data_IF_056823311343
#
_entry.id   IF_056823311343
#
_cell.length_a   1.000
_cell.length_b   1.000
_cell.length_c   1.000
_cell.angle_alpha   90.00
_cell.angle_beta   90.00
_cell.angle_gamma   90.00
#
_symmetry.space_group_name_H-M   'P 1'
#
loop_
_entity.id
_entity.type
_entity.pdbx_description
1 polymer ?
#
# COMPACT_ATOMS: atom_id res chain seq x y z
N UNK A 1 -46.14 -1.08 8.82
CA UNK A 1 -45.35 -1.63 7.22
C UNK A 1 -44.66 -0.54 6.59
N UNK A 2 -43.78 -0.42 6.82
CA UNK A 2 -43.24 0.74 5.76
C UNK A 2 -42.57 -0.46 4.78
N UNK A 3 -42.40 -0.12 4.14
CA UNK A 3 -42.06 -0.66 2.42
C UNK A 3 -40.62 -0.23 2.54
N UNK A 4 -39.58 -1.13 2.81
CA UNK A 4 -38.30 -1.11 2.35
C UNK A 4 -38.01 -0.99 0.93
N UNK A 5 -38.00 0.19 0.14
CA UNK A 5 -37.91 0.68 -0.97
C UNK A 5 -36.07 0.35 -0.79
N UNK A 6 -35.54 -1.23 -1.63
CA UNK A 6 -34.66 -1.61 -1.73
C UNK A 6 -34.45 -1.00 -3.14
N UNK A 7 -33.98 0.30 -3.54
CA UNK A 7 -33.32 0.86 -4.46
C UNK A 7 -32.47 0.10 -5.00
N UNK A 8 -32.96 -1.58 -6.05
CA UNK A 8 -32.18 -2.04 -6.81
C UNK A 8 -31.64 -1.32 -7.65
N UNK A 9 -30.97 -0.34 -7.64
CA UNK A 9 -30.22 0.20 -8.99
C UNK A 9 -30.08 -0.90 -10.43
N UNK A 10 -31.02 -0.50 -11.46
CA UNK A 10 -31.08 -1.37 -12.30
C UNK A 10 -29.24 -1.06 -12.80
N UNK A 11 -28.53 -2.13 -12.65
CA UNK A 11 -27.05 -1.91 -13.09
C UNK A 11 -27.44 -2.44 -14.26
N UNK A 12 -27.00 -1.63 -15.55
CA UNK A 12 -27.05 -1.43 -16.51
C UNK A 12 -25.59 -2.81 -17.27
N UNK A 13 -26.13 -3.57 -17.45
CA UNK A 13 -25.32 -5.16 -17.45
C UNK A 13 -24.26 -4.92 -18.87
N UNK A 14 -23.87 -3.50 -19.10
CA UNK A 14 -23.07 -3.63 -20.60
C UNK A 14 -21.44 -3.30 -20.05
N UNK A 15 -20.62 -2.75 -20.89
CA UNK A 15 -19.45 -2.48 -20.39
C UNK A 15 -19.55 -1.61 -19.79
N UNK A 16 -18.26 -1.53 -18.72
CA UNK A 16 -17.88 -0.38 -17.91
C UNK A 16 -16.11 -0.34 -18.02
N UNK A 17 -15.74 1.21 -17.63
CA UNK A 17 -14.29 0.94 -17.33
C UNK A 17 -13.74 0.45 -16.54
N UNK A 18 -13.21 -0.27 -16.51
CA UNK A 18 -12.57 -1.65 -15.24
C UNK A 18 -10.84 -1.66 -15.14
N UNK A 19 -10.63 -1.32 -14.07
CA UNK A 19 -9.19 -1.84 -13.50
C UNK A 19 -9.10 -2.94 -12.16
N UNK A 20 -7.80 -3.87 -12.24
CA UNK A 20 -7.79 -4.20 -10.99
C UNK A 20 -6.26 -3.33 -10.23
N UNK A 21 -6.78 -3.49 -8.98
CA UNK A 21 -5.73 -2.30 -7.92
C UNK A 21 -5.60 -2.42 -6.59
N UNK A 22 -4.51 -2.73 -5.78
CA UNK A 22 -4.57 -2.57 -4.65
C UNK A 22 -5.37 -1.24 -3.94
N UNK A 23 -6.23 -1.43 -2.46
CA UNK A 23 -6.48 -0.55 -2.43
C UNK A 23 -5.56 0.20 -0.89
N UNK A 24 -4.98 1.49 -1.44
CA UNK A 24 -3.76 2.21 -0.47
C UNK A 24 -3.99 2.62 0.64
N UNK A 25 -3.66 2.44 1.95
CA UNK A 25 -3.60 3.22 2.91
C UNK A 25 -2.17 4.12 2.86
N UNK A 26 -1.86 5.00 3.89
CA UNK A 26 -0.81 5.98 3.91
C UNK A 26 -0.94 7.27 4.32
N UNK A 27 -0.26 7.55 5.50
CA UNK A 27 -0.25 9.01 6.63
C UNK A 27 -0.13 10.22 5.41
N UNK A 28 -1.43 10.45 4.53
CA UNK A 28 -1.38 10.97 3.64
C UNK A 28 -1.19 13.02 3.92
N UNK A 29 -0.21 13.58 3.50
CA UNK A 29 -0.45 14.65 3.88
C UNK A 29 -1.46 15.78 3.44
N UNK A 30 -1.84 16.76 4.73
CA UNK A 30 -3.11 17.08 4.55
C UNK A 30 -3.31 18.18 3.50
N UNK A 31 -2.00 18.62 3.36
CA UNK A 31 -2.12 19.87 2.43
C UNK A 31 -1.26 18.93 0.77
N UNK A 32 -1.47 19.11 0.04
CA UNK A 32 -0.82 18.64 -1.43
C UNK A 32 -1.23 19.99 -2.15
N UNK A 33 0.31 20.54 -3.18
CA UNK A 33 0.14 21.23 -4.13
C UNK A 33 -1.08 21.37 -5.10
N UNK A 34 -1.71 22.69 -5.56
CA UNK A 34 -3.09 22.57 -6.03
C UNK A 34 -2.58 21.66 -7.58
N UNK A 35 -3.84 20.48 -7.55
CA UNK A 35 -4.31 19.81 -9.05
C UNK A 35 -5.56 19.58 -8.77
N UNK A 36 -6.10 18.82 -9.84
CA UNK A 36 -7.12 18.02 -10.17
C UNK A 36 -6.77 16.75 -8.87
N UNK A 37 -6.95 16.88 -8.31
CA UNK A 37 -6.37 16.09 -7.14
C UNK A 37 -7.50 14.63 -7.34
N UNK A 38 -6.93 13.14 -6.76
CA UNK A 38 -7.64 12.51 -5.96
C UNK A 38 -8.01 12.69 -4.47
N UNK A 39 -9.33 12.23 -4.18
CA UNK A 39 -9.55 11.77 -2.92
C UNK A 39 -8.64 11.05 -2.18
N UNK A 40 -8.50 10.60 -1.16
CA UNK A 40 -7.56 9.97 -0.03
C UNK A 40 -7.92 8.29 -0.43
N UNK A 41 -9.49 8.31 -0.56
CA UNK A 41 -9.89 6.70 -0.69
C UNK A 41 -10.27 6.22 -2.10
N UNK A 42 -10.07 7.06 -3.25
CA UNK A 42 -9.80 6.67 -4.38
C UNK A 42 -8.12 6.20 -4.66
N UNK A 43 -7.30 6.52 -4.13
CA UNK A 43 -5.46 6.35 -4.01
C UNK A 43 -5.81 5.13 -4.20
N UNK A 44 -4.72 4.23 -5.16
CA UNK A 44 -4.68 3.09 -5.53
C UNK A 44 -3.50 2.44 -5.98
N UNK A 45 -3.02 1.38 -5.97
CA UNK A 45 -1.52 0.73 -6.78
C UNK A 45 -2.17 0.11 -7.76
N UNK A 46 -2.20 0.59 -9.33
CA UNK A 46 -2.82 0.18 -10.15
C UNK A 46 -2.20 -1.56 -10.70
N UNK A 47 -2.64 -2.42 -10.50
CA UNK A 47 -1.92 -3.75 -11.12
C UNK A 47 -2.28 -4.31 -12.77
N UNK A 48 -3.74 -3.70 -13.26
CA UNK A 48 -4.11 -4.16 -14.34
C UNK A 48 -5.17 -3.23 -15.00
N UNK A 49 -5.33 -2.77 -15.80
CA UNK A 49 -6.06 -1.24 -16.68
C UNK A 49 -7.36 -2.34 -17.43
N UNK A 50 -8.17 -2.80 -17.65
CA UNK A 50 -8.54 -3.65 -18.64
C UNK A 50 -9.52 -2.46 -19.98
N UNK A 51 -9.46 -1.66 -19.56
CA UNK A 51 -10.58 -0.38 -20.44
C UNK A 51 -11.82 -0.61 -20.62
N UNK A 52 -12.47 -0.78 -21.46
CA UNK A 52 -14.18 -0.52 -21.82
C UNK A 52 -13.98 -2.35 -21.53
N UNK A 53 -14.60 -3.15 -21.06
CA UNK A 53 -15.08 -4.50 -20.59
C UNK A 53 -16.69 -4.73 -20.31
N UNK A 54 -16.73 -6.08 -20.61
CA UNK A 54 -18.15 -6.78 -19.62
C UNK A 54 -17.77 -6.99 -18.16
N UNK A 55 -18.49 -5.87 -17.62
CA UNK A 55 -18.59 -6.12 -16.46
C UNK A 55 -19.11 -8.12 -15.99
N UNK A 56 -19.92 -8.21 -16.16
CA UNK A 56 -19.92 -9.37 -15.27
C UNK A 56 -18.95 -10.76 -15.68
N UNK A 57 -18.38 -11.05 -16.82
CA UNK A 57 -17.58 -11.61 -16.98
C UNK A 57 -16.40 -11.22 -16.63
N UNK A 58 -16.26 -9.81 -16.21
CA UNK A 58 -14.56 -9.47 -15.70
C UNK A 58 -15.07 -9.56 -14.47
N UNK A 59 -16.15 -9.40 -13.78
CA UNK A 59 -16.53 -9.96 -12.15
C UNK A 59 -16.20 -11.30 -11.84
N UNK A 60 -16.72 -12.58 -12.87
CA UNK A 60 -16.71 -13.69 -12.59
C UNK A 60 -14.82 -13.78 -12.70
N UNK A 61 -14.23 -13.57 -13.45
CA UNK A 61 -12.97 -13.77 -13.75
C UNK A 61 -12.18 -13.34 -12.41
N UNK A 62 -12.74 -12.25 -11.71
CA UNK A 62 -12.42 -11.47 -10.56
C UNK A 62 -12.40 -12.19 -8.95
N UNK A 63 -13.38 -13.40 -9.21
CA UNK A 63 -13.63 -14.05 -8.01
C UNK A 63 -12.60 -14.57 -7.91
N UNK A 64 -11.75 -15.54 -9.25
CA UNK A 64 -10.44 -16.47 -8.77
C UNK A 64 -9.49 -15.96 -9.86
N UNK A 65 -9.35 -14.81 -9.10
CA UNK A 65 -7.86 -13.49 -9.55
C UNK A 65 -7.09 -14.66 -8.53
N UNK A 66 -5.93 -14.41 -8.95
CA UNK A 66 -4.65 -15.07 -8.38
C UNK A 66 -4.17 -13.58 -7.42
N UNK A 67 -3.96 -14.40 -6.16
CA UNK A 67 -3.65 -13.61 -4.96
C UNK A 67 -2.29 -13.35 -4.38
N UNK A 68 -1.53 -12.68 -3.99
CA UNK A 68 0.19 -12.81 -3.57
C UNK A 68 0.00 -13.93 -2.96
N UNK A 69 1.43 -14.21 -2.36
CA UNK A 69 1.74 -15.27 -1.42
C UNK A 69 1.06 -15.25 0.09
N UNK A 70 0.44 -16.51 0.35
CA UNK A 70 -0.33 -16.28 1.59
C UNK A 70 -1.36 -15.41 1.59
N UNK A 71 -1.56 -14.94 0.45
CA UNK A 71 -2.71 -13.60 0.66
C UNK A 71 -2.23 -12.95 1.56
N UNK A 72 -0.38 -12.30 1.81
CA UNK A 72 0.01 -11.31 2.53
C UNK A 72 -0.49 -9.98 1.66
N UNK A 73 -0.70 -8.60 2.15
CA UNK A 73 -0.70 -7.85 2.05
C UNK A 73 0.20 -7.01 1.39
N UNK A 74 0.12 -5.88 1.28
CA UNK A 74 1.75 -5.30 1.08
C UNK A 74 2.31 -3.95 1.95
N UNK A 75 3.35 -3.99 2.60
CA UNK A 75 3.69 -2.77 3.09
C UNK A 75 5.16 -2.15 2.76
N UNK A 76 5.26 -1.17 2.37
CA UNK A 76 6.06 -0.23 1.76
C UNK A 76 6.11 1.09 1.52
N UNK A 77 7.13 1.96 0.72
CA UNK A 77 7.23 3.40 0.87
C UNK A 77 7.29 3.59 -0.61
N UNK A 78 6.60 5.40 -0.45
CA UNK A 78 6.84 6.17 -1.52
C UNK A 78 8.42 6.63 -1.49
N UNK A 79 8.69 6.66 -2.77
CA UNK A 79 10.67 6.84 -2.26
C UNK A 79 10.60 7.52 -3.37
N UNK A 80 9.65 8.30 -4.98
CA UNK A 80 10.21 9.30 -5.03
C UNK A 80 8.85 10.29 -5.80
N UNK A 81 8.64 11.37 -6.28
CA UNK A 81 7.48 11.89 -6.97
C UNK A 81 8.10 11.63 -8.94
N UNK A 82 6.97 11.49 -9.31
CA UNK A 82 6.51 10.84 -10.60
C UNK A 82 5.83 11.80 -11.84
N UNK A 83 6.45 12.40 -12.43
CA UNK A 83 5.52 12.92 -13.20
C UNK A 83 5.36 12.64 -15.04
N UNK A 84 4.00 12.00 -15.25
CA UNK A 84 3.84 11.37 -15.84
C UNK A 84 3.27 11.79 -17.11
N UNK A 85 3.24 11.91 -18.62
CA UNK A 85 4.95 11.24 -19.10
C UNK A 85 5.50 12.36 -18.71
N UNK A 86 7.11 11.99 -19.22
CA UNK A 86 8.09 12.74 -18.72
C UNK A 86 7.91 14.17 -19.43
N UNK A 87 7.72 14.17 -20.80
CA UNK A 87 7.91 15.35 -22.10
C UNK A 87 6.75 15.96 -21.19
N UNK A 88 4.98 15.40 -21.52
CA UNK A 88 4.39 16.58 -21.03
C UNK A 88 3.48 15.84 -19.86
N UNK A 89 4.21 16.25 -18.59
CA UNK A 89 3.21 15.75 -17.25
C UNK A 89 2.01 16.00 -17.26
N UNK A 90 0.77 14.67 -17.32
CA UNK A 90 -0.50 15.18 -17.30
C UNK A 90 -0.61 14.47 -16.10
N UNK A 91 0.26 13.86 -15.56
CA UNK A 91 -0.12 13.19 -14.08
C UNK A 91 0.80 13.79 -13.06
N UNK A 92 0.39 13.72 -11.67
CA UNK A 92 1.74 13.56 -10.73
C UNK A 92 1.13 12.32 -9.75
N UNK A 93 1.95 11.18 -9.58
CA UNK A 93 2.18 10.48 -9.34
C UNK A 93 3.43 10.20 -8.27
N UNK A 94 3.56 9.55 -7.26
CA UNK A 94 4.60 8.58 -6.21
C UNK A 94 4.66 7.32 -6.54
N UNK A 95 6.11 7.00 -6.84
CA UNK A 95 6.66 5.79 -6.87
C UNK A 95 6.36 5.35 -5.92
N UNK A 96 6.06 3.53 -6.01
CA UNK A 96 6.04 3.15 -4.87
C UNK A 96 7.59 1.38 -4.82
N UNK A 97 8.38 2.02 -3.59
CA UNK A 97 9.49 0.94 -3.96
C UNK A 97 8.83 -0.26 -2.89
N UNK A 98 8.64 -1.48 -4.02
CA UNK A 98 8.47 -2.49 -3.65
C UNK A 98 9.52 -3.31 -2.72
N UNK A 99 9.33 -3.86 -1.60
CA UNK A 99 10.48 -5.52 -1.18
C UNK A 99 10.07 -6.47 -2.04
N UNK A 100 10.74 -6.89 -2.52
CA UNK A 100 10.86 -8.59 -3.72
C UNK A 100 10.26 -8.08 -5.12
N UNK A 101 10.81 -7.10 -5.61
CA UNK A 101 10.64 -6.58 -6.80
C UNK A 101 10.27 -7.62 -7.70
N UNK A 102 10.74 -8.81 -7.64
CA UNK A 102 11.04 -9.80 -8.42
C UNK A 102 9.48 -10.88 -8.82
N UNK A 103 9.07 -11.20 -7.30
CA UNK A 103 7.86 -11.82 -6.89
C UNK A 103 6.54 -10.70 -7.27
N UNK A 104 7.03 -9.46 -6.77
CA UNK A 104 6.09 -8.64 -7.18
C UNK A 104 5.78 -8.83 -8.94
N UNK A 105 6.21 -8.41 -9.61
CA UNK A 105 6.72 -8.90 -10.73
C UNK A 105 5.70 -9.97 -11.18
N UNK A 106 6.16 -11.12 -10.72
CA UNK A 106 5.47 -12.56 -11.22
C UNK A 106 4.23 -12.53 -10.66
N UNK A 107 3.93 -12.01 -9.45
CA UNK A 107 2.31 -11.56 -9.56
C UNK A 107 1.50 -10.76 -9.96
N UNK A 108 1.69 -9.65 -10.40
CA UNK A 108 1.44 -8.82 -11.46
C UNK A 108 1.07 -9.56 -13.35
N UNK A 109 2.14 -9.95 -13.67
CA UNK A 109 2.23 -11.53 -14.89
C UNK A 109 0.96 -12.19 -14.63
N UNK A 110 0.93 -13.19 -13.46
CA UNK A 110 0.01 -13.84 -12.92
C UNK A 110 -1.28 -13.42 -12.75
N UNK A 111 -1.48 -12.17 -12.31
CA UNK A 111 -3.20 -11.09 -12.87
C UNK A 111 -3.35 -10.82 -14.21
N UNK A 112 -2.45 -10.29 -14.99
CA UNK A 112 -2.68 -10.23 -16.49
C UNK A 112 -3.14 -11.31 -17.49
N UNK A 113 -2.17 -12.51 -17.36
CA UNK A 113 -2.26 -13.59 -17.64
C UNK A 113 -3.87 -14.47 -17.50
N UNK A 114 -4.57 -14.04 -16.40
CA UNK A 114 -5.60 -14.45 -15.78
C UNK A 114 -6.76 -13.84 -16.61
N UNK A 115 -5.87 -12.84 -16.47
CA UNK A 115 -7.64 -11.30 -16.85
C UNK A 115 -7.23 -11.35 -18.37
N UNK A 116 -6.37 -12.60 -19.03
CA UNK A 116 -6.10 -11.99 -21.08
C UNK A 116 -5.94 -10.87 -21.23
N UNK A 117 -4.76 -9.75 -20.46
CA UNK A 117 -4.64 -8.43 -20.53
C UNK A 117 -3.43 -8.35 -20.93
N UNK A 118 -3.22 -7.59 -22.13
CA UNK A 118 -1.37 -7.22 -22.88
C UNK A 118 -1.12 -6.67 -21.60
N UNK A 119 0.47 -7.79 -21.34
CA UNK A 119 1.18 -7.24 -20.57
C UNK A 119 2.03 -5.58 -21.12
N UNK A 120 1.85 -4.80 -20.29
CA UNK A 120 3.00 -3.40 -19.90
C UNK A 120 4.13 -4.12 -19.97
N UNK A 121 4.77 -3.80 -21.23
CA UNK A 121 6.80 -3.84 -21.16
C UNK A 121 7.43 -3.44 -19.73
N UNK A 122 7.18 -2.71 -19.46
CA UNK A 122 7.76 -2.42 -17.81
C UNK A 122 6.68 -1.73 -17.19
N UNK A 123 6.03 -2.56 -15.93
CA UNK A 123 5.19 -2.00 -14.98
C UNK A 123 6.07 -1.44 -14.40
N UNK A 124 5.54 -0.17 -13.67
CA UNK A 124 6.29 1.17 -13.16
C UNK A 124 4.86 1.21 -12.18
N UNK A 125 5.32 1.01 -10.28
CA UNK A 125 4.49 0.77 -10.01
C UNK A 125 4.48 2.42 -9.12
N UNK A 126 3.06 2.59 -8.98
CA UNK A 126 2.87 4.19 -8.10
C UNK A 126 1.50 4.51 -8.42
N UNK A 127 1.43 5.35 -7.56
CA UNK A 127 -0.04 5.83 -7.31
C UNK A 127 0.21 7.33 -7.25
N UNK A 128 -1.55 7.38 -8.56
CA UNK A 128 -2.22 8.61 -8.71
C UNK A 128 -2.58 10.09 -7.50
N UNK A 129 -1.88 10.96 -7.80
CA UNK A 129 -2.23 12.19 -6.71
C UNK A 129 -3.15 12.90 -7.07
N UNK A 130 -2.82 13.05 -8.39
CA UNK A 130 -3.45 14.55 -9.22
C UNK A 130 -3.48 14.37 -10.56
N UNK A 131 -4.11 15.50 -11.69
CA UNK A 131 -3.69 15.43 -12.95
C UNK A 131 -3.96 16.78 -13.21
N UNK A 132 -3.41 17.30 -14.16
CA UNK A 132 -2.97 18.65 -14.60
C UNK A 132 -4.62 19.59 -14.36
N UNK A 133 -4.42 20.47 -14.00
CA UNK A 133 -3.00 22.10 -14.27
C UNK A 133 -2.46 21.18 -12.68
N UNK A 134 -1.28 21.28 -12.51
CA UNK A 134 0.07 21.18 -11.29
C UNK A 134 0.99 22.09 -11.94
N UNK A 135 2.09 22.29 -10.75
CA UNK A 135 3.21 23.01 -10.73
C UNK A 135 4.09 21.40 -10.65
N UNK A 136 4.97 21.58 -11.44
CA UNK A 136 5.89 20.43 -11.43
C UNK A 136 6.85 20.31 -10.16
N UNK A 137 7.65 21.77 -10.15
CA UNK A 137 8.76 22.10 -9.10
C UNK A 137 8.06 22.06 -7.47
N UNK A 138 6.83 22.65 -7.70
CA UNK A 138 6.24 22.43 -6.05
C UNK A 138 5.99 21.29 -5.94
N UNK A 139 5.75 20.63 -6.60
CA UNK A 139 4.90 18.98 -6.38
C UNK A 139 6.46 18.33 -5.55
N UNK A 140 7.35 18.26 -6.81
CA UNK A 140 8.95 17.76 -6.11
C UNK A 140 9.25 18.41 -5.15
N UNK A 141 9.23 19.52 -5.17
CA UNK A 141 9.77 20.17 -3.28
C UNK A 141 9.11 19.41 -2.16
N UNK A 142 7.59 19.56 -2.43
CA UNK A 142 6.38 19.10 -1.57
C UNK A 142 6.69 17.73 -1.30
N UNK A 143 7.34 17.21 -1.84
CA UNK A 143 7.68 15.04 -1.84
C UNK A 143 8.28 15.01 -0.83
N UNK A 144 8.12 14.05 0.31
CA UNK A 144 8.84 13.71 1.06
C UNK A 144 8.23 11.66 1.66
N UNK A 145 9.36 10.92 1.50
CA UNK A 145 9.16 9.51 2.03
C UNK A 145 8.04 9.53 2.83
N UNK A 146 6.93 8.42 2.27
CA UNK A 146 5.72 8.02 3.68
C UNK A 146 5.71 6.77 3.28
N UNK A 147 5.04 5.93 4.29
CA UNK A 147 5.06 4.33 4.08
C UNK A 147 3.37 4.79 3.61
N UNK A 148 3.69 2.93 3.33
CA UNK A 148 1.84 2.90 2.66
C UNK A 148 1.64 1.34 2.62
N UNK A 149 0.05 0.95 2.67
CA UNK A 149 0.39 0.06 2.93
C UNK A 149 -1.01 -0.54 2.35
N UNK A 150 -1.19 -2.38 2.17
CA UNK A 150 -2.23 -2.39 1.14
C UNK A 150 -2.92 -3.91 1.73
N UNK A 151 -4.26 -4.08 1.97
CA UNK A 151 -4.81 -5.11 2.56
C UNK A 151 -6.07 -5.34 2.30
N UNK A 152 -5.99 -5.24 1.00
CA UNK A 152 -7.10 -5.43 -0.46
C UNK A 152 -6.88 -5.27 -1.70
N UNK A 153 -7.24 -6.03 -2.66
CA UNK A 153 -7.17 -6.28 -3.62
C UNK A 153 -8.51 -5.96 -4.26
N UNK A 154 -9.06 -4.78 -4.97
CA UNK A 154 -10.40 -4.67 -5.49
C UNK A 154 -10.10 -4.44 -7.01
N UNK A 155 -11.66 -5.08 -7.50
CA UNK A 155 -11.84 -4.75 -8.48
C UNK A 155 -12.98 -3.17 -8.94
N UNK A 156 -12.26 -2.13 -9.63
CA UNK A 156 -12.57 -1.04 -9.68
C UNK A 156 -13.50 -0.70 -10.95
N UNK A 157 -14.55 0.41 -10.98
CA UNK A 157 -15.20 1.04 -12.29
C UNK A 157 -14.87 1.83 -12.08
N UNK A 158 -14.21 2.74 -13.14
CA UNK A 158 -13.51 4.36 -13.25
C UNK A 158 -15.30 5.01 -13.63
N UNK A 159 -15.84 5.44 -12.82
CA UNK A 159 -16.66 6.56 -13.18
C UNK A 159 -16.46 7.96 -14.10
N UNK A 160 -15.24 8.43 -14.21
CA UNK A 160 -14.61 9.66 -14.89
C UNK A 160 -14.37 10.84 -13.57
N UNK A 161 -13.72 11.62 -14.20
CA UNK A 161 -13.44 12.47 -13.18
C UNK A 161 -12.92 12.37 -11.90
N UNK A 162 -12.02 10.93 -12.33
CA UNK A 162 -11.12 10.62 -10.70
C UNK A 162 -12.33 10.23 -9.62
N UNK A 163 -13.04 9.38 -10.17
CA UNK A 163 -13.90 8.81 -9.02
C UNK A 163 -13.82 7.00 -9.17
N UNK A 164 -13.95 6.61 -8.41
CA UNK A 164 -13.98 5.39 -8.80
C UNK A 164 -14.97 4.45 -8.31
N UNK A 165 -15.75 3.39 -8.09
CA UNK A 165 -16.49 2.50 -7.48
C UNK A 165 -15.82 1.46 -7.02
N UNK A 166 -15.93 0.37 -6.40
CA UNK A 166 -15.61 -0.98 -5.62
C UNK A 166 -16.69 -1.84 -6.37
N UNK A 167 -15.97 -2.46 -7.16
CA UNK A 167 -17.11 -3.72 -7.53
C UNK A 167 -17.03 -4.89 -6.68
N UNK A 168 -16.02 -5.23 -6.69
CA UNK A 168 -15.91 -6.54 -5.65
C UNK A 168 -14.09 -6.23 -4.92
N UNK A 169 -13.76 -7.28 -3.81
CA UNK A 169 -12.81 -6.97 -3.24
C UNK A 169 -12.55 -8.32 -2.93
N UNK A 170 -10.95 -8.79 -2.81
CA UNK A 170 -10.22 -9.76 -1.83
C UNK A 170 -9.77 -8.90 -0.78
N UNK A 171 -9.74 -9.45 0.32
CA UNK A 171 -9.48 -9.26 1.43
C UNK A 171 -8.19 -9.96 1.53
N UNK A 172 -6.73 -9.44 2.34
CA UNK A 172 -5.85 -9.34 2.21
C UNK A 172 -4.98 -9.85 3.68
N UNK A 173 -4.20 -10.70 4.34
CA UNK A 173 -3.80 -10.46 5.68
C UNK A 173 -2.95 -9.43 5.92
N UNK A 174 -3.62 -8.39 6.60
CA UNK A 174 -2.68 -6.85 6.73
C UNK A 174 -1.34 -7.63 7.15
N UNK A 175 -0.52 -6.88 6.80
CA UNK A 175 0.75 -6.92 7.19
C UNK A 175 1.30 -6.31 8.47
N UNK A 176 0.58 -5.48 8.88
CA UNK A 176 0.51 -4.67 10.00
C UNK A 176 -0.92 -4.38 10.32
N UNK A 177 -1.26 -4.67 11.90
CA UNK A 177 -2.38 -4.48 12.37
C UNK A 177 -2.31 -3.54 13.98
N UNK A 178 -2.74 -2.71 14.20
CA UNK A 178 -2.69 -1.98 15.49
C UNK A 178 -3.72 -2.83 16.40
N UNK A 179 -3.09 -3.15 17.78
CA UNK A 179 -3.57 -4.09 18.00
C UNK A 179 -3.63 -3.53 19.80
N UNK A 180 -5.26 -3.63 20.55
CA UNK A 180 -5.45 -3.00 21.71
C UNK A 180 -4.17 -4.05 22.77
N UNK A 181 -3.38 -2.89 23.36
CA UNK A 181 -2.52 -3.62 24.58
C UNK A 181 -2.51 -2.42 25.80
N UNK A 182 -1.97 -3.09 26.89
CA UNK A 182 -1.96 -2.27 28.05
C UNK A 182 -0.76 -0.94 27.75
N UNK A 183 -0.04 -1.46 26.99
CA UNK A 183 1.35 -0.37 26.80
C UNK A 183 0.94 0.87 25.66
N UNK A 184 1.73 1.89 24.98
CA UNK A 184 1.12 2.93 24.31
C UNK A 184 0.81 2.94 23.07
N UNK A 185 1.31 1.96 22.47
CA UNK A 185 1.06 1.78 20.96
C UNK A 185 1.71 0.17 21.01
N UNK A 186 0.61 -0.91 20.45
CA UNK A 186 1.27 -2.07 19.96
C UNK A 186 1.10 -2.60 18.37
N UNK A 187 1.62 -3.23 17.72
CA UNK A 187 1.45 -3.40 16.56
C UNK A 187 1.33 -5.34 16.08
N UNK A 188 0.59 -6.08 15.98
CA UNK A 188 0.46 -7.50 15.37
C UNK A 188 1.53 -7.22 13.62
N UNK A 189 2.69 -7.82 13.74
CA UNK A 189 3.53 -7.55 12.07
C UNK A 189 3.17 -9.37 11.83
N UNK A 190 3.20 -9.32 10.65
CA UNK A 190 3.27 -10.33 9.73
C UNK A 190 4.21 -10.63 8.83
N UNK A 191 4.93 -11.44 8.77
CA UNK A 191 5.82 -11.84 7.36
C UNK A 191 6.04 -13.19 6.61
N UNK A 192 6.50 -13.47 6.02
CA UNK A 192 7.51 -14.55 5.59
C UNK A 192 8.70 -14.75 6.16
N UNK A 193 9.52 -13.76 6.07
CA UNK A 193 10.75 -13.91 6.68
C UNK A 193 11.41 -12.98 7.61
N UNK A 194 12.46 -12.75 8.77
CA UNK A 194 13.07 -12.01 9.29
C UNK A 194 12.88 -10.74 8.36
N UNK A 195 12.99 -10.46 7.37
CA UNK A 195 13.45 -9.23 6.81
C UNK A 195 12.19 -8.49 6.06
N UNK A 196 11.23 -9.31 6.16
CA UNK A 196 9.70 -9.08 6.06
C UNK A 196 9.52 -7.95 7.40
N UNK A 197 9.07 -9.55 8.84
CA UNK A 197 8.84 -8.78 10.05
C UNK A 197 9.84 -7.44 10.18
N UNK A 198 11.06 -7.16 9.91
CA UNK A 198 11.86 -5.80 9.86
C UNK A 198 11.37 -4.84 9.14
N UNK A 199 11.13 -5.12 7.94
CA UNK A 199 10.78 -4.00 7.00
C UNK A 199 9.08 -3.37 7.40
N UNK A 200 8.55 -4.18 7.89
CA UNK A 200 6.76 -4.31 8.34
C UNK A 200 6.79 -3.63 9.63
N UNK A 201 8.20 -4.04 10.80
CA UNK A 201 7.94 -2.81 11.62
C UNK A 201 8.49 -1.56 11.29
N UNK A 202 9.73 -1.28 10.60
CA UNK A 202 9.88 -0.15 9.82
C UNK A 202 8.78 0.60 9.20
N UNK A 203 7.88 0.12 8.56
CA UNK A 203 6.72 0.71 8.03
C UNK A 203 5.52 0.99 9.00
N UNK A 204 5.28 0.12 10.09
CA UNK A 204 4.63 0.73 11.27
C UNK A 204 5.24 1.49 11.97
N UNK A 205 6.38 1.97 12.21
CA UNK A 205 7.07 3.31 12.73
C UNK A 205 6.62 4.34 12.37
N UNK A 206 6.88 4.31 10.95
CA UNK A 206 6.83 5.69 9.81
C UNK A 206 5.28 5.53 9.93
N UNK A 207 4.61 4.79 10.06
CA UNK A 207 2.40 5.34 9.78
C UNK A 207 2.86 6.25 11.01
N UNK A 208 2.57 6.10 12.32
CA UNK A 208 2.85 6.53 13.12
C UNK A 208 3.35 7.94 13.16
N UNK A 209 4.73 7.83 12.52
CA UNK A 209 5.98 9.09 12.08
C UNK A 209 6.41 9.05 11.19
N UNK A 210 5.89 9.72 9.93
CA UNK A 210 6.97 9.74 9.03
C UNK A 210 7.93 10.09 8.75
N UNK A 211 8.67 10.67 9.68
CA UNK A 211 10.06 11.31 9.34
C UNK A 211 10.67 9.74 10.00
N UNK A 212 10.27 8.81 10.15
CA UNK A 212 11.01 7.39 10.08
C UNK A 212 11.62 6.86 8.74
N UNK A 213 10.79 7.22 7.97
CA UNK A 213 10.88 6.98 6.68
C UNK A 213 12.62 7.61 5.88
N UNK A 214 13.04 8.74 6.48
CA UNK A 214 14.25 9.00 6.56
C UNK A 214 15.58 8.71 6.83
N UNK A 215 15.40 7.86 7.63
CA UNK A 215 16.29 7.03 8.77
C UNK A 215 16.44 5.79 7.92
N UNK A 216 15.87 4.86 6.82
CA UNK A 216 15.95 4.01 6.81
C UNK A 216 17.80 3.84 5.85
N UNK A 217 18.43 2.73 6.62
CA UNK A 217 19.47 2.55 5.95
C UNK A 217 19.37 1.00 5.43
N UNK A 218 20.59 0.82 4.30
CA UNK A 218 20.85 -0.56 3.67
C UNK A 218 20.37 -1.55 5.24
N UNK A 219 19.56 -2.49 4.57
CA UNK A 219 19.21 -3.42 6.10
C UNK A 219 20.76 -4.84 5.65
N UNK A 220 21.16 -4.68 7.10
CA UNK A 220 21.98 -4.95 7.27
C UNK A 220 21.17 -7.03 7.18
N UNK A 221 22.18 -7.99 7.29
CA UNK A 221 21.55 -9.17 7.50
C UNK A 221 20.96 -9.49 8.95
N UNK A 222 19.67 -9.57 8.48
CA UNK A 222 18.24 -9.75 9.92
C UNK A 222 18.20 -11.59 9.67
N UNK A 223 18.47 -11.96 10.72
CA UNK A 223 18.47 -13.29 11.09
C UNK A 223 17.77 -13.95 12.11
N UNK A 224 17.35 -12.63 13.05
CA UNK A 224 16.68 -13.25 14.26
C UNK A 224 15.74 -12.26 14.90
N UNK A 225 14.43 -12.00 16.15
CA UNK A 225 13.93 -10.66 16.40
C UNK A 225 15.09 -9.79 17.05
N UNK A 226 16.06 -10.44 17.91
CA UNK A 226 16.77 -9.36 18.96
C UNK A 226 17.80 -8.59 17.61
N UNK A 227 18.07 -9.02 16.50
CA UNK A 227 18.69 -8.29 15.49
C UNK A 227 17.81 -7.30 15.12
N UNK A 228 16.59 -7.55 14.93
CA UNK A 228 15.30 -6.44 14.58
C UNK A 228 15.17 -5.19 15.49
N UNK A 229 15.45 -5.59 16.91
CA UNK A 229 15.01 -4.91 17.92
C UNK A 229 16.31 -3.89 18.04
N UNK A 230 16.97 -4.56 17.96
CA UNK A 230 18.93 -3.90 17.86
C UNK A 230 18.86 -2.90 16.74
N UNK A 231 18.57 -3.17 15.37
CA UNK A 231 18.14 -2.42 14.55
C UNK A 231 17.47 -1.23 14.66
N UNK A 232 16.45 -1.31 15.07
CA UNK A 232 15.02 -0.51 15.06
C UNK A 232 15.30 0.41 16.30
N UNK A 233 16.00 0.04 17.66
CA UNK A 233 16.98 1.30 18.47
C UNK A 233 18.12 1.83 18.15
N UNK A 234 18.85 1.31 16.97
CA UNK A 234 19.59 2.11 16.69
C UNK A 234 19.23 3.30 15.72
N UNK A 235 17.98 3.06 14.74
CA UNK A 235 17.26 4.18 14.19
C UNK A 235 16.61 4.25 14.93
N UNK A 236 16.17 4.66 16.06
CA UNK A 236 15.02 4.88 16.81
C UNK A 236 16.13 5.99 17.40
N UNK A 237 17.03 5.99 18.38
CA UNK A 237 18.23 6.67 18.82
C UNK A 237 18.98 7.48 17.52
N UNK A 238 19.02 7.60 16.49
CA UNK A 238 19.03 8.43 15.13
C UNK A 238 18.61 8.97 14.88
N UNK A 239 17.34 9.11 14.80
CA UNK A 239 16.01 9.68 14.91
C UNK A 239 16.10 10.82 15.67
N UNK A 240 16.29 10.13 17.43
CA UNK A 240 15.82 11.30 18.38
C UNK A 240 17.06 12.16 18.26
N UNK A 241 18.26 12.14 17.90
CA UNK A 241 19.55 12.94 18.26
C UNK A 241 19.46 13.30 16.88
N UNK A 242 18.42 13.64 15.89
CA UNK A 242 18.70 14.64 14.83
C UNK A 242 17.65 15.43 14.84
N UNK A 243 16.11 15.42 14.84
CA UNK A 243 14.81 15.55 14.58
C UNK A 243 14.26 15.50 15.87
N UNK A 244 14.34 14.36 17.04
CA UNK A 244 13.37 14.15 17.87
C UNK A 244 13.27 13.04 17.45
N UNK A 245 12.06 11.93 18.65
CA UNK A 245 11.52 10.67 18.19
C UNK A 245 10.61 10.72 19.29
N UNK A 246 9.48 10.24 18.90
CA UNK A 246 8.30 10.24 19.41
C UNK A 246 8.07 8.71 20.35
N UNK A 247 9.25 7.95 20.01
CA UNK A 247 9.28 6.55 20.44
C UNK A 247 10.47 6.51 21.29
N UNK A 248 10.65 5.91 22.24
CA UNK A 248 11.39 5.37 23.45
C UNK A 248 12.13 4.63 22.81
N UNK A 249 11.47 3.37 22.64
CA UNK A 249 11.81 2.20 22.23
C UNK A 249 10.85 1.33 21.75
N UNK A 250 11.47 0.04 21.21
CA UNK A 250 10.66 -1.14 20.77
C UNK A 250 10.82 -2.50 21.74
N UNK A 251 10.05 -3.06 21.75
CA UNK A 251 10.25 -4.56 22.40
C UNK A 251 9.58 -5.24 21.99
N UNK A 252 9.57 -7.21 22.32
CA UNK A 252 8.96 -7.95 21.93
C UNK A 252 8.15 -8.69 23.01
N UNK A 253 6.78 -8.77 22.62
CA UNK A 253 5.54 -9.21 23.66
C UNK A 253 5.89 -10.88 23.30
N UNK A 254 5.93 -11.64 24.58
CA UNK A 254 5.47 -12.91 24.14
C UNK A 254 7.16 -13.47 23.52
N UNK A 255 6.44 -14.67 22.44
CA UNK A 255 7.07 -14.69 21.37
C UNK A 255 7.12 -14.71 19.85
N UNK A 256 7.98 -14.84 18.94
CA UNK A 256 7.70 -15.00 17.80
C UNK A 256 6.87 -16.41 17.30
N UNK A 257 5.46 -15.86 16.72
CA UNK A 257 4.73 -17.22 16.52
C UNK A 257 4.78 -17.54 14.84
N UNK A 258 4.43 -19.13 14.18
CA UNK A 258 4.41 -18.96 13.43
C UNK A 258 2.90 -19.68 13.15
N UNK A 259 2.14 -19.23 12.37
CA UNK A 259 0.72 -19.21 12.07
C UNK A 259 0.38 -19.16 10.33
N UNK A 260 -0.13 -20.51 10.13
CA UNK A 260 -0.39 -20.16 8.45
C UNK A 260 0.90 -20.23 7.58
N UNK A 261 1.93 -20.43 8.12
CA UNK A 261 3.02 -19.88 6.95
C UNK A 261 3.84 -18.68 7.24
N UNK A 262 3.32 -17.83 8.07
CA UNK A 262 3.87 -16.61 8.50
C UNK A 262 4.03 -16.19 9.87
N UNK A 263 5.26 -15.85 9.81
CA UNK A 263 5.68 -15.50 11.41
C UNK A 263 5.02 -14.11 11.84
N UNK A 264 4.12 -14.00 12.87
CA UNK A 264 3.85 -13.01 13.33
C UNK A 264 4.56 -12.35 14.72
N UNK A 265 5.16 -11.48 14.82
CA UNK A 265 5.14 -10.50 15.73
C UNK A 265 4.68 -9.52 16.83
N UNK A 266 4.48 -9.39 17.84
CA UNK A 266 3.32 -8.65 18.99
C UNK A 266 4.80 -7.24 19.26
N UNK A 267 4.76 -6.41 18.53
CA UNK A 267 5.41 -5.38 18.91
C UNK A 267 5.21 -4.22 19.68
N UNK A 268 5.54 -4.13 20.52
CA UNK A 268 5.53 -3.19 21.32
C UNK A 268 6.01 -1.78 21.75
N UNK A 269 5.68 -0.62 20.86
CA UNK A 269 6.74 0.60 20.66
C UNK A 269 6.06 1.35 22.55
N UNK A 270 7.05 2.19 22.91
CA UNK A 270 7.15 2.98 23.94
C UNK A 270 7.19 4.49 23.76
N UNK A 271 6.46 5.07 24.10
CA UNK A 271 6.26 6.35 23.44
C UNK A 271 6.61 7.53 24.89
#
# INVERSE_FOLDING_TARGET
MLEYLTLTLFINMGTARLFVAFAIEAPWPENLPLARSLNREDRHLTIAFLGNTHREQTLDAFKNLPLPLLSLGLACYFDAPLFLPDDSPNVVSWHVELPHEEEFHQYVNAVHAHLNTPQEKKWLPHVTLGRRPFNKNLWAESFYPIPMVASKICLYESLGNLRYAVLATHDLVPPIEIIEHTADIAFLLRGLTMNDLFHHALVALAFEDPNFCRFRHESQKITTIDDIIFQLGHYLTSLDSKEGSPFKGVSLHGHLKEKHGLLEWEMIVDV
#
